data_IF_302317286096
#
_entry.id   IF_302317286096
#
_cell.length_a   1.000
_cell.length_b   1.000
_cell.length_c   1.000
_cell.angle_alpha   90.00
_cell.angle_beta   90.00
_cell.angle_gamma   90.00
#
_symmetry.space_group_name_H-M   'P 1'
#
loop_
_entity.id
_entity.type
_entity.pdbx_description
1 polymer ?
#
# COMPACT_ATOMS: atom_id res chain seq x y z
N UNK A 1 18.29 19.60 -8.86
CA UNK A 1 17.33 20.16 -8.34
C UNK A 1 18.09 20.56 -6.89
N UNK A 2 17.64 21.73 -5.83
CA UNK A 2 17.88 21.45 -4.58
C UNK A 2 16.89 20.83 -3.66
N UNK A 3 16.93 19.85 -3.05
CA UNK A 3 16.42 19.13 -2.11
C UNK A 3 15.91 19.77 -0.69
N UNK A 4 14.78 20.18 -0.49
CA UNK A 4 14.09 20.55 0.54
C UNK A 4 14.02 19.15 1.69
N UNK A 5 14.16 19.80 2.94
CA UNK A 5 14.02 18.79 4.29
C UNK A 5 13.34 20.03 4.70
N UNK A 6 12.38 19.18 5.37
CA UNK A 6 11.58 19.20 6.56
C UNK A 6 11.46 18.16 7.41
N UNK A 7 11.22 19.23 9.13
CA UNK A 7 11.09 17.99 10.28
C UNK A 7 9.78 18.13 10.78
N UNK A 8 9.09 18.67 10.20
CA UNK A 8 7.86 19.47 10.61
C UNK A 8 6.84 18.34 10.29
N UNK A 9 5.69 18.37 11.29
CA UNK A 9 4.64 17.54 11.68
C UNK A 9 3.36 17.49 10.50
N UNK A 10 3.77 18.89 9.46
CA UNK A 10 2.84 19.09 8.30
C UNK A 10 3.44 18.29 7.11
N UNK A 11 4.96 17.59 6.90
CA UNK A 11 5.43 17.45 6.31
C UNK A 11 5.36 15.99 6.32
N UNK A 12 4.84 15.49 7.39
CA UNK A 12 4.31 13.97 7.69
C UNK A 12 3.22 13.27 7.83
N UNK A 13 1.96 14.80 8.16
CA UNK A 13 0.65 15.00 7.52
C UNK A 13 0.38 14.86 5.94
N UNK A 14 1.70 15.45 4.77
CA UNK A 14 1.31 15.59 3.63
C UNK A 14 1.68 14.54 3.11
N UNK A 15 2.58 13.44 3.29
CA UNK A 15 3.13 12.33 3.48
C UNK A 15 2.07 10.88 3.56
N UNK A 16 1.54 11.56 4.61
CA UNK A 16 0.11 10.58 5.70
C UNK A 16 -0.74 10.94 4.26
N UNK A 17 -1.42 11.93 4.28
CA UNK A 17 -2.15 12.20 3.01
C UNK A 17 -2.03 11.56 1.30
N UNK A 18 -0.96 11.81 0.65
CA UNK A 18 -0.59 11.12 -0.05
C UNK A 18 -0.40 9.67 -0.20
N UNK A 19 -0.22 9.14 0.84
CA UNK A 19 -0.32 7.54 0.83
C UNK A 19 -2.34 6.66 1.17
N UNK A 20 -2.86 7.93 1.90
CA UNK A 20 -4.30 7.72 1.84
C UNK A 20 -5.03 8.11 0.75
N UNK A 21 -4.73 8.69 -0.15
CA UNK A 21 -5.30 9.45 -1.52
C UNK A 21 -5.04 7.78 -2.30
N UNK A 22 -3.58 7.11 -2.52
CA UNK A 22 -3.33 6.26 -3.15
C UNK A 22 -3.95 5.25 -2.56
N UNK A 23 -3.67 4.98 -1.29
CA UNK A 23 -4.45 3.76 -1.23
C UNK A 23 -5.82 3.33 -0.81
N UNK A 24 -7.05 4.75 -0.87
CA UNK A 24 -8.05 4.53 -0.79
C UNK A 24 -8.66 4.28 -2.34
N UNK A 25 -7.70 4.98 -3.41
CA UNK A 25 -8.30 4.89 -4.78
C UNK A 25 -8.08 3.24 -5.42
N UNK A 26 -6.85 2.33 -4.59
CA UNK A 26 -6.93 1.16 -4.94
C UNK A 26 -7.75 0.20 -3.92
N UNK A 27 -8.13 0.78 -2.73
CA UNK A 27 -8.77 0.01 -1.57
C UNK A 27 -10.25 -0.78 -2.30
N UNK A 28 -10.78 0.42 -3.32
CA UNK A 28 -12.26 -0.08 -3.59
C UNK A 28 -12.53 -1.11 -4.53
N UNK A 29 -10.93 -1.18 -5.08
CA UNK A 29 -10.87 -3.16 -5.97
C UNK A 29 -11.11 -4.19 -4.86
N UNK A 30 -10.88 -3.96 -3.71
CA UNK A 30 -10.78 -5.27 -2.94
C UNK A 30 -12.26 -5.92 -2.57
N UNK A 31 -12.18 -7.37 -2.68
CA UNK A 31 -12.45 -8.32 -2.27
C UNK A 31 -14.36 -8.38 -3.34
N UNK A 32 -15.49 -9.10 -2.86
CA UNK A 32 -16.17 -10.03 -3.53
C UNK A 32 -17.11 -8.50 -3.87
N UNK A 33 -17.09 -7.38 -3.33
CA UNK A 33 -17.79 -6.22 -3.69
C UNK A 33 -16.28 -5.18 -4.13
N UNK A 34 -15.46 -5.66 -4.54
CA UNK A 34 -14.90 -4.92 -5.04
C UNK A 34 -14.66 -4.23 -6.68
N UNK A 35 -14.85 -2.77 -6.76
CA UNK A 35 -15.08 -2.40 -8.33
C UNK A 35 -14.12 -2.07 -8.74
N UNK A 36 -14.37 -1.57 -10.47
CA UNK A 36 -13.19 -1.17 -11.38
C UNK A 36 -13.32 0.34 -10.96
N UNK A 37 -11.65 0.55 -11.23
CA UNK A 37 -11.44 2.29 -11.58
C UNK A 37 -11.21 2.57 -12.68
N UNK A 38 -11.66 3.79 -13.08
CA UNK A 38 -11.94 4.08 -14.01
C UNK A 38 -10.86 5.17 -14.08
N UNK A 39 -9.30 4.90 -15.18
CA UNK A 39 -8.00 5.96 -15.49
C UNK A 39 -8.59 6.78 -16.27
N UNK A 40 -8.04 7.96 -16.12
CA UNK A 40 -7.95 8.64 -17.24
C UNK A 40 -6.92 8.75 -18.14
N UNK A 41 -6.44 8.96 -19.47
CA UNK A 41 -5.52 9.05 -20.01
C UNK A 41 -5.35 10.30 -20.89
N UNK A 42 -4.38 10.98 -21.16
CA UNK A 42 -4.06 12.21 -21.76
C UNK A 42 -4.28 11.89 -23.44
N UNK A 43 -3.91 10.33 -24.16
CA UNK A 43 -4.39 10.02 -25.05
C UNK A 43 -5.05 8.84 -25.34
N UNK A 44 -5.92 8.41 -25.38
CA UNK A 44 -6.40 7.37 -26.09
C UNK A 44 -7.45 7.23 -25.11
N UNK A 45 -8.52 5.72 -25.21
CA UNK A 45 -9.67 5.93 -24.10
C UNK A 45 -9.15 5.67 -22.99
N UNK A 46 -10.16 5.57 -21.62
CA UNK A 46 -9.75 5.76 -20.41
C UNK A 46 -9.43 4.14 -20.18
N UNK A 47 -8.74 4.21 -19.82
CA UNK A 47 -8.64 2.54 -18.76
C UNK A 47 -9.45 2.23 -17.73
N UNK A 48 -9.95 0.74 -17.97
CA UNK A 48 -10.96 0.27 -17.00
C UNK A 48 -10.23 -0.44 -15.86
N UNK A 49 -9.90 -0.78 -15.10
CA UNK A 49 -8.80 -1.65 -14.42
C UNK A 49 -9.48 -2.02 -13.05
N UNK A 50 -9.13 -3.22 -12.11
CA UNK A 50 -9.51 -3.64 -10.34
C UNK A 50 -7.92 -3.62 -10.44
N UNK A 51 -6.64 -3.73 -11.32
CA UNK A 51 -5.55 -4.14 -10.45
C UNK A 51 -5.04 -3.21 -9.96
N UNK A 52 -4.48 -3.13 -8.71
CA UNK A 52 -3.79 -2.35 -7.84
C UNK A 52 -2.55 -1.47 -8.00
N UNK A 53 -1.82 -2.60 -8.58
CA UNK A 53 -0.73 -2.09 -9.28
C UNK A 53 -0.62 -0.97 -10.41
N UNK A 54 -1.34 -1.48 -11.08
CA UNK A 54 -2.28 -0.65 -12.48
C UNK A 54 -2.63 1.00 -11.65
N UNK A 55 -3.22 0.72 -10.94
CA UNK A 55 -4.31 2.05 -10.84
C UNK A 55 -3.02 2.91 -9.49
N UNK A 56 -2.10 2.03 -8.78
CA UNK A 56 -1.36 2.66 -7.92
C UNK A 56 -0.11 3.72 -9.58
N UNK A 57 0.23 3.32 -10.13
CA UNK A 57 0.72 3.49 -11.03
C UNK A 57 0.52 4.76 -12.04
N UNK A 58 -0.79 4.84 -12.23
CA UNK A 58 -1.71 5.91 -13.02
C UNK A 58 -1.86 7.26 -11.82
N UNK A 59 -1.63 6.79 -10.42
CA UNK A 59 -2.01 8.15 -9.95
C UNK A 59 -0.67 9.35 -9.19
N UNK A 60 -0.98 10.23 -9.75
CA UNK A 60 0.11 11.81 -9.50
C UNK A 60 -0.72 12.64 -8.79
N UNK A 61 0.30 13.17 -8.33
CA UNK A 61 -0.58 14.04 -6.61
C UNK A 61 0.60 15.55 -6.94
N UNK A 62 -0.09 16.85 -7.34
CA UNK A 62 0.52 17.71 -7.30
C UNK A 62 1.62 18.57 -5.83
N UNK A 63 1.26 18.17 -5.02
CA UNK A 63 1.45 18.34 -3.94
C UNK A 63 3.05 17.89 -3.50
N UNK A 64 4.21 18.07 -3.33
CA UNK A 64 5.52 17.44 -3.12
C UNK A 64 5.41 16.77 -2.18
N UNK A 65 4.69 16.73 -1.05
CA UNK A 65 5.12 15.73 -0.14
C UNK A 65 4.14 15.02 0.25
N UNK A 66 2.80 14.95 -0.60
CA UNK A 66 1.92 14.16 -1.31
C UNK A 66 2.21 12.54 -1.92
N UNK A 67 2.27 13.59 -2.70
CA UNK A 67 3.59 13.04 -4.18
C UNK A 67 4.65 11.44 -3.43
N UNK A 68 5.39 12.56 -2.31
CA UNK A 68 6.30 11.36 -1.61
C UNK A 68 5.56 10.23 -1.21
N UNK A 69 4.49 10.89 -0.56
CA UNK A 69 3.63 9.58 0.13
C UNK A 69 3.04 8.56 -0.83
N UNK A 70 2.74 9.18 -1.72
CA UNK A 70 2.51 8.04 -3.01
C UNK A 70 2.82 7.14 -3.19
N UNK A 71 4.25 7.64 -3.91
CA UNK A 71 5.27 6.94 -4.22
C UNK A 71 5.76 6.05 -2.99
N UNK A 72 6.09 6.07 -2.13
CA UNK A 72 6.30 5.18 -1.24
C UNK A 72 5.00 3.78 -0.79
N UNK A 73 4.15 4.10 -1.22
CA UNK A 73 2.71 3.19 -1.50
C UNK A 73 2.73 2.54 -2.85
N UNK A 74 3.31 3.06 -3.93
CA UNK A 74 3.21 2.49 -5.39
C UNK A 74 4.44 1.79 -4.83
N UNK A 75 5.89 1.49 -4.15
CA UNK A 75 6.73 0.47 -3.99
C UNK A 75 6.49 -0.68 -3.46
N UNK A 76 4.98 -0.25 -2.17
CA UNK A 76 4.69 -1.52 -1.72
C UNK A 76 4.45 -1.83 -2.83
N UNK A 77 3.18 -1.62 -3.41
CA UNK A 77 2.68 -2.64 -4.59
C UNK A 77 3.47 -3.32 -5.69
N UNK A 78 4.20 -2.47 -6.03
CA UNK A 78 5.27 -2.86 -6.62
C UNK A 78 6.35 -4.09 -6.64
N UNK A 79 6.62 -3.98 -5.28
CA UNK A 79 7.79 -5.14 -5.18
C UNK A 79 6.81 -6.61 -4.49
N UNK A 80 5.76 -6.56 -4.60
CA UNK A 80 4.27 -7.12 -4.03
C UNK A 80 4.12 -8.36 -5.03
N UNK A 81 4.28 -7.42 -6.26
CA UNK A 81 4.02 -7.19 -7.97
C UNK A 81 5.28 -8.19 -8.23
N UNK A 82 6.48 -7.65 -8.28
CA UNK A 82 7.32 -8.16 -8.35
C UNK A 82 7.95 -9.94 -7.61
N UNK A 83 7.42 -9.89 -6.60
CA UNK A 83 7.41 -11.12 -5.74
C UNK A 83 6.77 -12.54 -5.79
N UNK A 84 5.29 -11.80 -6.15
CA UNK A 84 4.30 -12.49 -5.87
C UNK A 84 3.30 -12.65 -7.31
N UNK A 85 3.36 -11.51 -8.42
CA UNK A 85 2.45 -11.09 -9.22
C UNK A 85 0.86 -10.61 -9.28
N UNK A 86 0.60 -10.96 -7.08
CA UNK A 86 -0.81 -11.01 -7.28
C UNK A 86 -1.09 -10.10 -5.60
N UNK A 87 -1.74 -9.98 -4.92
CA UNK A 87 -1.93 -9.45 -3.94
C UNK A 87 -1.73 -7.93 -3.52
N UNK A 88 -1.43 -6.92 -4.83
CA UNK A 88 -1.11 -5.93 -4.45
C UNK A 88 -2.28 -5.34 -3.90
N UNK A 89 -3.27 -5.29 -4.02
CA UNK A 89 -4.43 -4.53 -3.13
C UNK A 89 -4.30 -4.84 -2.38
N UNK A 90 -3.99 -5.80 -1.58
CA UNK A 90 -4.10 -5.86 -0.39
C UNK A 90 -2.87 -5.83 0.39
N UNK A 91 -1.95 -5.66 -0.34
CA UNK A 91 -0.08 -4.85 0.60
C UNK A 91 -0.53 -3.47 0.51
N UNK A 92 -1.16 -2.88 -0.02
CA UNK A 92 -1.44 -1.56 -0.06
C UNK A 92 -2.48 -1.36 1.06
N UNK A 93 -3.93 -2.07 1.71
CA UNK A 93 -4.17 -1.66 2.23
C UNK A 93 -3.35 -1.65 3.61
N UNK A 94 -2.83 -2.66 3.82
CA UNK A 94 -2.16 -3.40 5.08
C UNK A 94 -1.03 -2.54 5.09
N UNK A 95 -0.65 -1.72 4.12
CA UNK A 95 0.61 -0.75 4.33
C UNK A 95 -0.25 0.24 5.12
N UNK A 96 -1.00 1.29 4.37
CA UNK A 96 -1.92 2.10 4.81
C UNK A 96 -2.43 1.90 6.38
N UNK A 97 -2.90 0.83 6.87
CA UNK A 97 -3.33 0.60 7.97
C UNK A 97 -2.20 0.25 9.13
N UNK A 98 -0.95 -0.08 8.60
CA UNK A 98 0.28 -0.17 8.99
C UNK A 98 0.87 1.36 9.47
N UNK A 99 0.89 2.31 8.70
CA UNK A 99 1.42 3.64 9.02
C UNK A 99 -0.02 4.26 9.58
N UNK A 100 -1.19 4.26 9.33
CA UNK A 100 -1.87 5.21 10.13
C UNK A 100 -1.69 4.50 11.74
N UNK A 101 -2.03 3.64 11.71
CA UNK A 101 -1.96 2.87 13.52
C UNK A 101 -0.48 3.63 13.88
N UNK A 102 0.96 3.13 12.81
CA UNK A 102 1.95 3.56 13.37
C UNK A 102 2.37 4.69 13.89
N UNK A 103 1.35 5.70 13.06
CA UNK A 103 2.14 7.55 13.30
C UNK A 103 0.56 7.92 14.81
N UNK A 104 -0.23 6.91 14.90
CA UNK A 104 -1.06 7.39 16.03
C UNK A 104 -0.24 6.87 17.13
N UNK A 105 0.25 5.42 17.14
CA UNK A 105 1.44 5.60 18.49
C UNK A 105 2.80 6.22 18.34
N UNK A 106 3.28 6.84 17.55
CA UNK A 106 4.32 7.94 17.42
C UNK A 106 3.73 9.13 18.23
N UNK A 107 2.65 9.47 17.16
CA UNK A 107 2.04 11.00 18.43
C UNK A 107 1.94 10.27 20.08
N UNK A 108 1.45 9.30 19.89
CA UNK A 108 1.06 9.20 21.55
C UNK A 108 2.73 8.85 22.20
N UNK A 109 3.60 9.12 21.88
CA UNK A 109 4.77 8.87 22.68
C UNK A 109 5.35 7.49 22.48
N UNK A 110 5.12 6.85 21.86
CA UNK A 110 6.05 5.50 21.09
C UNK A 110 7.06 5.69 20.79
N UNK A 111 8.25 5.41 20.92
CA UNK A 111 9.56 4.82 20.63
C UNK A 111 9.06 4.70 19.02
N UNK A 112 9.65 5.45 17.92
CA UNK A 112 9.50 4.70 16.35
C UNK A 112 10.38 3.51 16.18
N UNK A 113 11.79 3.33 16.64
CA UNK A 113 12.40 2.44 16.71
C UNK A 113 12.13 0.92 17.14
N UNK A 114 11.55 1.25 17.89
CA UNK A 114 11.19 0.21 19.03
C UNK A 114 9.25 -0.47 18.61
N UNK A 115 8.84 0.36 18.19
CA UNK A 115 7.90 -0.09 17.01
C UNK A 115 7.89 -0.34 16.20
N UNK A 116 9.51 0.22 15.05
CA UNK A 116 9.92 -1.12 14.25
C UNK A 116 10.28 -2.46 14.20
N UNK A 117 10.65 -2.49 15.48
CA UNK A 117 11.34 -4.06 15.61
C UNK A 117 9.98 -4.93 15.86
N UNK A 118 9.33 -4.25 16.69
CA UNK A 118 7.63 -4.72 17.23
C UNK A 118 7.17 -5.42 15.91
N UNK A 119 6.79 -4.26 15.13
CA UNK A 119 6.06 -4.71 13.90
C UNK A 119 6.84 -6.07 13.00
N UNK A 120 8.26 -6.06 13.03
CA UNK A 120 9.10 -7.21 12.30
C UNK A 120 9.38 -8.26 12.70
N UNK A 121 9.03 -8.41 14.43
CA UNK A 121 8.72 -9.39 14.77
C UNK A 121 7.41 -10.09 14.96
N UNK A 122 5.99 -8.91 14.81
CA UNK A 122 4.89 -9.79 14.20
C UNK A 122 5.10 -10.05 13.00
N UNK A 123 5.64 -9.60 12.07
CA UNK A 123 5.62 -9.77 10.31
C UNK A 123 6.03 -11.81 10.71
N UNK A 124 7.49 -11.97 11.19
CA UNK A 124 7.47 -13.42 11.24
C UNK A 124 7.21 -13.65 12.00
N UNK A 125 6.43 -13.63 12.85
CA UNK A 125 5.34 -14.83 13.75
C UNK A 125 3.89 -15.18 12.83
N UNK A 126 3.46 -13.82 12.38
CA UNK A 126 2.39 -13.93 10.89
C UNK A 126 2.61 -14.94 10.56
N UNK A 127 4.15 -14.71 9.33
CA UNK A 127 4.51 -15.74 8.18
C UNK A 127 4.73 -17.06 8.89
N UNK A 128 5.32 -16.81 9.51
CA UNK A 128 5.26 -18.60 9.97
C UNK A 128 3.99 -19.11 10.58
N UNK A 129 2.86 -18.70 10.64
CA UNK A 129 1.73 -19.00 11.03
C UNK A 129 1.11 -19.38 10.11
N UNK A 130 1.10 -18.23 8.95
CA UNK A 130 0.68 -18.84 7.36
C UNK A 130 1.28 -19.63 6.72
N UNK A 131 2.07 -20.10 6.77
CA UNK A 131 2.93 -21.45 6.23
C UNK A 131 2.37 -22.76 7.04
N UNK A 132 2.58 -22.55 8.10
CA UNK A 132 1.96 -23.86 8.73
C UNK A 132 0.24 -23.83 8.34
N UNK A 133 -0.90 -22.75 8.27
CA UNK A 133 -2.17 -22.69 7.93
C UNK A 133 -2.09 -23.06 6.18
N UNK A 134 -1.40 -23.12 5.62
CA UNK A 134 -1.43 -23.12 4.30
C UNK A 134 -1.71 -24.75 3.99
N UNK A 135 -2.48 -24.91 2.58
CA UNK A 135 -2.73 -26.13 2.36
C UNK A 135 -2.63 -26.31 0.97
N UNK A 136 -1.39 -27.48 0.81
CA UNK A 136 -1.04 -27.90 -0.89
C UNK A 136 -2.22 -28.08 -1.94
N UNK A 137 -1.87 -27.27 -3.06
CA UNK A 137 -2.72 -27.19 -4.05
C UNK A 137 -2.74 -28.28 -5.50
N UNK A 138 -3.33 -29.95 -5.42
CA UNK A 138 -2.61 -30.25 -6.21
C UNK A 138 -3.59 -30.85 -7.26
N UNK A 139 -4.54 -30.82 -7.66
CA UNK A 139 -5.58 -30.81 -8.37
C UNK A 139 -6.59 -29.38 -8.81
N UNK A 140 -6.82 -29.49 -10.42
CA UNK A 140 -7.52 -28.39 -10.77
C UNK A 140 -8.97 -28.33 -10.17
N UNK A 141 -9.70 -29.15 -9.34
CA UNK A 141 -10.87 -29.14 -8.80
C UNK A 141 -11.01 -28.77 -7.59
N UNK A 142 -9.55 -28.41 -6.65
CA UNK A 142 -8.80 -27.39 -5.75
C UNK A 142 -8.82 -26.37 -6.34
N UNK A 143 -8.55 -25.45 -7.44
CA UNK A 143 -8.45 -24.47 -7.69
C UNK A 143 -9.93 -23.86 -7.83
N UNK A 144 -10.51 -24.21 -8.23
CA UNK A 144 -12.13 -24.15 -9.03
C UNK A 144 -12.77 -23.98 -7.88
#
# INVERSE_FOLDING_TARGET
MAKQIAFNEEARRGLERGMNVLADAVKVTLGPRGRNVVLEKKWGAPTITNDGVSIAKEIELDDPWEKIGAELVKEVAKKTDDVAGDGTTTATVLAQALVREGLRNVAAGSNPMALKRGIEKAVDAIVTELGAMAKSVDSKEQIA
#
